data_IF_329641984050
#
_entry.id   IF_329641984050
#
_cell.length_a   1.000
_cell.length_b   1.000
_cell.length_c   1.000
_cell.angle_alpha   90.00
_cell.angle_beta   90.00
_cell.angle_gamma   90.00
#
_symmetry.space_group_name_H-M   'P 1'
#
loop_
_entity.id
_entity.type
_entity.pdbx_description
1 polymer ?
#
# COMPACT_ATOMS: atom_id res chain seq x y z
N UNK A 1 2.46 34.49 -1.57
CA UNK A 1 3.27 35.97 -2.30
C UNK A 1 4.52 35.40 -2.20
N UNK A 2 5.44 34.91 -1.23
CA UNK A 2 6.79 34.91 -1.38
C UNK A 2 7.08 33.47 -2.67
N UNK A 3 6.53 32.50 -2.82
CA UNK A 3 6.61 31.98 -4.12
C UNK A 3 6.63 32.38 -5.29
N UNK A 4 5.76 33.33 -5.59
CA UNK A 4 5.69 33.68 -6.56
C UNK A 4 7.03 34.77 -7.23
N UNK A 5 7.00 35.43 -6.18
CA UNK A 5 7.99 37.01 -6.56
C UNK A 5 9.11 36.27 -6.22
N UNK A 6 9.58 35.61 -5.23
CA UNK A 6 10.93 35.58 -4.78
C UNK A 6 11.85 34.27 -5.36
N UNK A 7 10.63 33.34 -5.31
CA UNK A 7 11.06 31.59 -5.33
C UNK A 7 11.18 31.72 -6.97
N UNK A 8 9.70 31.61 -7.31
CA UNK A 8 9.36 31.07 -9.49
C UNK A 8 10.55 32.60 -10.07
N UNK A 9 10.11 33.82 -9.84
CA UNK A 9 10.98 34.83 -10.11
C UNK A 9 12.45 34.75 -9.76
N UNK A 10 12.91 34.25 -9.70
CA UNK A 10 14.69 34.04 -9.50
C UNK A 10 14.76 32.62 -10.55
N UNK A 11 14.34 32.02 -10.75
CA UNK A 11 14.39 30.77 -11.59
C UNK A 11 13.76 31.22 -13.20
N UNK A 12 13.40 32.61 -13.14
CA UNK A 12 13.06 33.13 -14.46
C UNK A 12 11.64 32.07 -15.10
N UNK A 13 10.96 31.84 -13.97
CA UNK A 13 9.23 31.39 -14.03
C UNK A 13 8.82 32.62 -14.14
N UNK A 14 7.99 32.88 -15.01
CA UNK A 14 6.98 33.80 -15.32
C UNK A 14 5.65 33.19 -14.23
N UNK A 15 5.16 35.11 -13.66
CA UNK A 15 3.94 34.75 -12.58
C UNK A 15 3.07 34.54 -12.57
N UNK A 16 2.78 34.18 -14.05
CA UNK A 16 1.75 33.65 -14.25
C UNK A 16 1.51 31.87 -14.42
N UNK A 17 2.62 31.41 -14.76
CA UNK A 17 2.73 30.39 -14.67
C UNK A 17 2.95 29.80 -12.81
N UNK A 18 3.61 30.81 -12.68
CA UNK A 18 4.20 30.08 -10.99
C UNK A 18 2.69 29.84 -10.37
N UNK A 19 1.43 30.75 -10.71
CA UNK A 19 0.24 30.97 -10.09
C UNK A 19 -0.49 29.39 -10.41
N UNK A 20 -0.26 29.18 -11.33
CA UNK A 20 -0.89 28.06 -12.22
C UNK A 20 -0.39 26.72 -11.58
N UNK A 21 0.76 26.70 -11.19
CA UNK A 21 1.75 25.33 -10.70
C UNK A 21 1.34 25.78 -9.11
N UNK A 22 0.63 26.96 -8.59
CA UNK A 22 1.17 26.52 -7.13
C UNK A 22 -0.62 26.29 -6.41
N UNK A 23 -1.89 26.96 -7.55
CA UNK A 23 -2.92 26.51 -7.36
C UNK A 23 -3.06 25.04 -7.69
N UNK A 24 -2.40 24.27 -9.01
CA UNK A 24 -2.45 22.79 -8.86
C UNK A 24 -1.57 22.04 -7.43
N UNK A 25 -0.93 22.64 -7.07
CA UNK A 25 -0.70 21.88 -5.45
C UNK A 25 -1.07 22.00 -4.85
N UNK A 26 -1.89 23.43 -4.42
CA UNK A 26 -2.92 23.49 -3.43
C UNK A 26 -3.74 22.58 -3.59
N UNK A 27 -4.65 22.54 -4.69
CA UNK A 27 -5.66 21.23 -5.22
C UNK A 27 -5.19 19.81 -4.76
N UNK A 28 -3.90 19.42 -5.03
CA UNK A 28 -3.92 18.26 -4.36
C UNK A 28 -3.17 18.36 -3.30
N UNK A 29 -2.86 19.37 -2.39
CA UNK A 29 -2.48 19.14 -1.02
C UNK A 29 -3.41 18.78 -0.12
N UNK A 30 -4.43 18.74 -0.75
CA UNK A 30 -5.63 18.14 0.38
C UNK A 30 -5.41 16.71 0.67
N UNK A 31 -5.15 15.73 -0.35
CA UNK A 31 -5.08 13.99 -0.46
C UNK A 31 -3.71 13.79 -0.96
N UNK A 32 -2.62 14.73 -0.41
CA UNK A 32 -1.20 14.59 -0.60
C UNK A 32 -0.79 13.77 0.79
N UNK A 33 -0.42 12.10 0.20
CA UNK A 33 -0.19 11.31 1.19
C UNK A 33 1.18 10.95 1.75
N UNK A 34 1.64 10.47 2.85
CA UNK A 34 3.41 10.74 3.14
C UNK A 34 3.99 9.51 2.34
N UNK A 35 4.86 10.11 1.53
CA UNK A 35 5.58 8.92 0.71
C UNK A 35 6.73 8.04 1.57
N UNK A 36 6.71 8.54 2.62
CA UNK A 36 7.58 7.45 3.63
C UNK A 36 6.70 6.48 3.96
N UNK A 37 6.02 6.56 4.66
CA UNK A 37 4.98 5.83 5.48
C UNK A 37 4.50 5.16 4.19
N UNK A 38 4.08 5.39 3.20
CA UNK A 38 3.44 4.68 2.08
C UNK A 38 4.44 3.50 1.51
N UNK A 39 5.50 3.55 1.61
CA UNK A 39 6.48 2.88 0.60
C UNK A 39 7.49 2.03 1.99
N UNK A 40 7.23 2.45 3.26
CA UNK A 40 7.39 1.12 4.33
C UNK A 40 6.18 0.30 4.47
N UNK A 41 5.24 0.58 4.01
CA UNK A 41 4.04 -0.60 4.34
C UNK A 41 3.61 -1.27 3.03
N UNK A 42 4.07 -0.45 1.61
CA UNK A 42 4.55 -0.37 0.52
C UNK A 42 4.99 -2.47 0.47
N UNK A 43 6.44 -1.80 0.79
CA UNK A 43 7.32 -2.94 1.24
C UNK A 43 6.36 -3.94 2.01
N UNK A 44 6.03 -3.83 3.05
CA UNK A 44 5.37 -5.34 4.05
C UNK A 44 4.54 -5.90 3.25
N UNK A 45 3.52 -5.41 2.13
CA UNK A 45 2.82 -5.83 1.72
C UNK A 45 3.67 -6.25 0.64
N UNK A 46 4.50 -6.20 -0.27
CA UNK A 46 4.99 -6.67 -1.02
C UNK A 46 5.47 -8.28 -1.16
N UNK A 47 6.29 -8.11 0.35
CA UNK A 47 6.92 -8.98 1.47
C UNK A 47 5.71 -10.35 1.63
N UNK A 48 4.78 -10.22 2.22
CA UNK A 48 3.86 -10.60 2.40
C UNK A 48 2.80 -11.39 0.81
N UNK A 49 2.91 -10.52 -0.11
CA UNK A 49 2.63 -11.06 -1.23
C UNK A 49 3.79 -12.37 -2.51
N UNK A 50 4.88 -11.81 -2.42
CA UNK A 50 6.14 -12.75 -2.26
C UNK A 50 6.03 -13.80 -1.74
N UNK A 51 5.74 -13.65 -0.37
CA UNK A 51 5.71 -15.23 0.25
C UNK A 51 4.75 -15.72 -0.14
N UNK A 52 3.26 -15.15 -0.29
CA UNK A 52 2.36 -16.16 -0.32
C UNK A 52 2.52 -16.78 -2.19
N UNK A 53 2.91 -15.70 -2.77
CA UNK A 53 3.47 -16.00 -4.42
C UNK A 53 4.10 -17.47 -4.70
N UNK A 54 5.45 -17.51 -3.81
CA UNK A 54 6.44 -18.44 -3.91
C UNK A 54 6.36 -20.01 -2.91
N UNK A 55 5.81 -19.07 -1.87
CA UNK A 55 5.78 -20.40 -0.53
C UNK A 55 3.91 -20.22 -0.48
N UNK A 56 3.42 -20.65 -1.29
CA UNK A 56 1.84 -20.75 -0.86
C UNK A 56 1.34 -21.38 0.40
N UNK A 57 1.85 -22.93 0.48
CA UNK A 57 1.50 -23.83 1.71
C UNK A 57 1.86 -22.89 3.21
N UNK A 58 3.12 -22.87 2.93
CA UNK A 58 3.85 -21.89 4.49
C UNK A 58 2.87 -20.97 4.58
N UNK A 59 2.98 -20.36 3.72
CA UNK A 59 1.75 -18.77 4.01
C UNK A 59 0.94 -19.01 4.56
N UNK A 60 0.29 -20.00 4.04
CA UNK A 60 -1.22 -20.14 4.38
C UNK A 60 -1.11 -20.94 5.64
N UNK A 61 -0.55 -21.69 5.88
CA UNK A 61 -0.57 -22.53 7.08
C UNK A 61 -0.25 -21.69 8.66
N UNK A 62 1.23 -20.40 8.06
CA UNK A 62 1.39 -19.28 8.97
C UNK A 62 0.04 -18.17 8.94
N UNK A 63 -0.76 -17.93 8.18
CA UNK A 63 -1.68 -16.96 8.41
C UNK A 63 -2.63 -18.07 8.80
N UNK A 64 -3.40 -19.03 8.99
CA UNK A 64 -4.19 -19.58 9.93
C UNK A 64 -3.79 -19.77 11.30
N UNK A 65 -2.34 -20.38 11.35
CA UNK A 65 -1.87 -20.43 12.67
C UNK A 65 -2.26 -19.02 13.51
N UNK A 66 -1.41 -17.97 12.67
CA UNK A 66 -1.76 -16.56 13.82
C UNK A 66 -3.27 -16.01 13.99
N UNK A 67 -4.50 -16.47 13.28
CA UNK A 67 -5.26 -16.13 13.56
C UNK A 67 -6.32 -17.63 13.71
N UNK A 68 -5.47 -18.24 14.10
CA UNK A 68 -6.17 -19.82 15.18
C UNK A 68 -7.27 -19.37 15.90
N UNK A 69 -7.40 -18.76 16.71
CA UNK A 69 -8.69 -18.17 17.39
C UNK A 69 -9.78 -17.40 16.81
N UNK A 70 -9.35 -17.23 15.28
CA UNK A 70 -10.68 -16.17 14.64
C UNK A 70 -11.38 -17.58 13.59
N UNK A 71 -12.47 -17.97 13.75
CA UNK A 71 -13.00 -19.32 12.68
C UNK A 71 -13.56 -18.33 11.42
N UNK A 72 -13.84 -16.87 11.58
CA UNK A 72 -14.23 -16.05 10.29
C UNK A 72 -13.33 -16.31 9.47
N UNK A 73 -11.85 -16.10 9.65
CA UNK A 73 -10.72 -15.74 9.48
C UNK A 73 -10.19 -16.80 8.59
N UNK A 74 -10.34 -18.27 9.82
CA UNK A 74 -9.84 -19.71 9.25
C UNK A 74 -11.03 -20.04 7.88
N UNK A 75 -12.42 -19.98 8.01
CA UNK A 75 -13.28 -19.62 6.84
C UNK A 75 -12.63 -19.00 5.78
N UNK A 76 -12.18 -17.78 5.63
CA UNK A 76 -11.57 -17.02 4.29
C UNK A 76 -10.18 -17.94 4.35
N UNK A 77 -9.44 -17.96 4.99
CA UNK A 77 -7.90 -18.96 4.35
C UNK A 77 -8.14 -20.08 3.87
N UNK A 78 -9.40 -20.79 4.51
CA UNK A 78 -9.83 -22.24 3.50
C UNK A 78 -10.52 -21.81 2.58
N UNK A 79 -10.65 -21.32 2.11
CA UNK A 79 -11.88 -20.87 0.93
C UNK A 79 -10.46 -19.97 -0.18
N UNK A 80 -9.99 -19.28 -0.12
CA UNK A 80 -8.25 -19.21 -0.73
C UNK A 80 -7.59 -20.10 -0.93
N UNK A 81 -7.26 -21.03 0.33
CA UNK A 81 -6.94 -22.54 0.16
C UNK A 81 -7.37 -22.98 -1.26
N UNK A 82 -8.75 -23.25 -0.96
CA UNK A 82 -9.72 -23.85 -2.18
C UNK A 82 -9.47 -23.54 -3.19
N UNK A 83 -9.26 -22.14 -3.61
CA UNK A 83 -9.40 -21.80 -5.19
C UNK A 83 -7.55 -22.01 -5.45
N UNK A 84 -7.07 -21.90 -4.61
CA UNK A 84 -5.78 -22.07 -4.89
C UNK A 84 -5.15 -23.47 -5.43
N UNK A 85 -5.95 -24.32 -4.79
CA UNK A 85 -5.48 -26.55 -4.81
C UNK A 85 -4.61 -26.49 -4.43
N UNK A 86 -4.65 -25.57 -2.85
CA UNK A 86 -3.88 -26.25 -1.90
C UNK A 86 -4.89 -27.24 -0.61
N UNK A 87 -4.75 -28.37 -1.04
CA UNK A 87 -4.98 -29.39 0.37
C UNK A 87 -4.97 -28.95 1.61
N UNK A 88 -6.37 -29.19 2.52
CA UNK A 88 -6.31 -28.54 3.70
C UNK A 88 -6.89 -29.75 4.42
N UNK A 89 -6.15 -30.59 5.45
CA UNK A 89 -6.62 -31.62 5.55
C UNK A 89 -7.19 -31.72 6.77
N UNK A 90 -8.36 -32.71 7.54
CA UNK A 90 -8.83 -32.23 9.08
C UNK A 90 -7.73 -32.82 9.97
N UNK A 91 -7.96 -31.97 11.10
CA UNK A 91 -7.67 -32.33 12.37
C UNK A 91 -7.45 -34.37 13.07
N UNK A 92 -5.93 -34.61 13.03
CA UNK A 92 -6.24 -36.12 13.66
C UNK A 92 -6.83 -36.31 14.87
#
# INVERSE_FOLDING_TARGET
>A
MIFLSIGAGKNNISAQLASDIFDQIASFAGYGFNKSHAAAYALVCYQTAWLKANYPHEFMAASMTLDHGNTDKLAVFRQDCRQNQIDVLPPI
#
